data_IF_119545226132
#
_entry.id   IF_119545226132
#
_cell.length_a   1.000
_cell.length_b   1.000
_cell.length_c   1.000
_cell.angle_alpha   90.00
_cell.angle_beta   90.00
_cell.angle_gamma   90.00
#
_symmetry.space_group_name_H-M   'P 1'
#
loop_
_entity.id
_entity.type
_entity.pdbx_description
1 polymer ?
#
# COMPACT_ATOMS: atom_id res chain seq x y z
N UNK A 1 7.77 -18.88 -6.96
CA UNK A 1 6.47 -18.97 -6.74
C UNK A 1 6.01 -18.26 -5.42
N UNK A 2 6.89 -18.08 -3.96
CA UNK A 2 6.24 -17.04 -3.68
C UNK A 2 5.57 -15.76 -3.75
N UNK A 3 7.15 -15.17 -4.36
CA UNK A 3 6.77 -13.56 -4.77
C UNK A 3 5.95 -13.35 -5.96
N UNK A 4 5.21 -14.54 -6.94
CA UNK A 4 4.44 -14.40 -7.71
C UNK A 4 2.94 -14.21 -6.75
N UNK A 5 2.74 -15.26 -5.74
CA UNK A 5 1.51 -15.08 -4.96
C UNK A 5 1.52 -14.01 -4.01
N UNK A 6 2.77 -13.41 -3.98
CA UNK A 6 2.45 -12.35 -2.90
C UNK A 6 2.30 -10.79 -3.78
N UNK A 7 2.17 -10.98 -4.83
CA UNK A 7 1.54 -9.65 -5.39
C UNK A 7 0.40 -9.55 -6.21
N UNK A 8 -0.63 -10.84 -5.99
CA UNK A 8 -2.09 -11.19 -5.77
C UNK A 8 -2.68 -10.46 -4.96
N UNK A 9 -2.28 -10.08 -4.03
CA UNK A 9 -3.51 -9.71 -2.90
C UNK A 9 -4.35 -10.58 -2.23
N UNK A 10 -4.52 -11.67 -2.62
CA UNK A 10 -5.65 -12.71 -1.74
C UNK A 10 -5.41 -13.22 -0.85
N UNK A 11 -6.05 -13.76 -0.04
CA UNK A 11 -5.86 -14.26 1.31
C UNK A 11 -5.37 -15.48 0.99
N UNK A 12 -5.89 -16.12 0.21
CA UNK A 12 -5.37 -17.20 -0.30
C UNK A 12 -3.87 -17.30 -0.85
N UNK A 13 -3.80 -16.08 -1.89
CA UNK A 13 -2.16 -16.33 -2.34
C UNK A 13 -1.00 -16.02 -1.12
N UNK A 14 -1.73 -14.93 -0.19
CA UNK A 14 -0.47 -14.67 1.00
C UNK A 14 -0.55 -16.10 1.99
N UNK A 15 -1.37 -16.58 1.66
CA UNK A 15 -1.53 -18.52 2.64
C UNK A 15 -0.30 -19.26 2.10
N UNK A 16 -0.59 -19.39 0.36
CA UNK A 16 0.36 -20.36 -0.58
C UNK A 16 2.11 -19.26 -0.61
N UNK A 17 2.28 -18.29 -0.26
CA UNK A 17 3.00 -17.46 -0.53
C UNK A 17 4.31 -18.17 1.20
N UNK A 18 3.59 -17.92 2.07
CA UNK A 18 3.53 -18.34 3.32
C UNK A 18 4.67 -19.99 3.58
N UNK A 19 3.56 -20.83 3.07
CA UNK A 19 4.14 -21.78 2.38
C UNK A 19 5.62 -22.07 2.02
N UNK A 20 5.50 -21.58 1.16
CA UNK A 20 6.91 -21.75 -0.32
C UNK A 20 7.81 -20.95 0.61
N UNK A 21 7.54 -19.79 1.14
CA UNK A 21 8.39 -19.01 2.34
C UNK A 21 9.37 -19.98 3.81
N UNK A 22 8.38 -20.95 4.06
CA UNK A 22 9.01 -21.54 5.45
C UNK A 22 9.70 -22.62 4.61
N UNK A 23 9.46 -22.99 3.52
CA UNK A 23 10.57 -24.17 2.76
C UNK A 23 11.50 -23.46 2.14
N UNK A 24 11.66 -22.28 2.08
CA UNK A 24 12.88 -21.75 1.60
C UNK A 24 13.66 -21.63 2.55
N UNK A 25 13.26 -21.06 4.03
CA UNK A 25 13.91 -20.84 5.31
C UNK A 25 14.32 -22.06 6.06
N UNK A 26 13.55 -22.86 5.82
CA UNK A 26 13.84 -24.75 6.06
C UNK A 26 15.38 -25.37 5.18
N UNK A 27 15.66 -25.12 3.98
CA UNK A 27 16.99 -25.12 3.43
C UNK A 27 17.51 -24.46 3.64
N UNK A 28 17.40 -22.73 3.63
CA UNK A 28 18.36 -21.50 3.94
C UNK A 28 18.06 -20.84 5.16
N UNK A 29 18.10 -20.91 5.91
CA UNK A 29 17.10 -20.01 7.03
C UNK A 29 18.30 -18.51 7.23
N UNK A 30 19.28 -18.64 6.18
CA UNK A 30 20.10 -16.91 6.16
C UNK A 30 19.62 -16.51 4.31
N UNK A 31 18.57 -16.94 4.10
CA UNK A 31 17.87 -16.43 2.86
C UNK A 31 17.51 -15.26 3.07
N UNK A 32 18.06 -14.02 2.80
CA UNK A 32 17.72 -12.51 2.95
C UNK A 32 16.60 -12.24 2.46
N UNK A 33 16.16 -13.16 0.86
CA UNK A 33 14.84 -12.83 0.28
C UNK A 33 13.59 -13.38 0.52
N UNK A 34 14.17 -14.70 1.04
CA UNK A 34 12.69 -14.90 1.95
C UNK A 34 12.09 -14.18 3.19
N UNK A 35 13.05 -13.78 3.78
CA UNK A 35 12.70 -12.50 5.18
C UNK A 35 12.45 -11.65 4.44
N UNK A 36 12.64 -11.39 3.21
CA UNK A 36 12.20 -9.77 3.11
C UNK A 36 10.65 -10.11 2.38
N UNK A 37 10.83 -11.51 1.94
CA UNK A 37 9.02 -11.96 1.37
C UNK A 37 8.30 -12.14 2.13
N UNK A 38 8.77 -12.57 3.51
CA UNK A 38 7.89 -13.21 4.67
C UNK A 38 7.70 -11.67 5.26
N UNK A 39 8.50 -10.84 5.48
CA UNK A 39 8.00 -9.00 5.81
C UNK A 39 6.77 -8.57 5.02
N UNK A 40 6.65 -9.18 3.79
CA UNK A 40 5.72 -8.44 2.85
C UNK A 40 4.71 -9.31 2.98
N UNK A 41 4.28 -10.42 3.13
CA UNK A 41 3.00 -11.27 3.09
C UNK A 41 2.40 -10.23 4.87
N UNK A 42 3.24 -10.09 6.02
CA UNK A 42 2.48 -9.94 7.13
C UNK A 42 2.26 -8.58 6.93
N UNK A 43 3.11 -7.51 6.05
CA UNK A 43 2.75 -6.55 5.65
C UNK A 43 1.08 -6.02 4.81
N UNK A 44 0.75 -7.48 4.16
CA UNK A 44 -0.31 -8.22 3.25
C UNK A 44 -1.41 -8.12 4.43
N UNK A 45 -1.11 -8.83 5.06
CA UNK A 45 -2.17 -9.22 6.24
C UNK A 45 -2.64 -7.73 7.17
N UNK A 46 -1.67 -7.29 7.41
CA UNK A 46 -1.58 -6.30 8.16
C UNK A 46 -2.54 -4.95 7.60
N UNK A 47 -1.88 -4.92 6.12
CA UNK A 47 -2.69 -3.93 4.89
C UNK A 47 -4.18 -4.18 4.68
N UNK A 48 -4.28 -5.26 4.90
CA UNK A 48 -5.63 -5.61 4.00
C UNK A 48 -6.88 -6.56 5.03
N UNK A 49 -6.34 -5.76 6.50
CA UNK A 49 -7.36 -6.39 7.37
C UNK A 49 -7.50 -8.01 7.33
N UNK A 50 -6.55 -8.76 7.26
CA UNK A 50 -6.72 -10.25 7.01
C UNK A 50 -6.18 -10.65 7.96
N UNK A 51 -5.56 -10.08 8.54
CA UNK A 51 -4.77 -10.86 10.00
C UNK A 51 -5.48 -11.07 11.41
N UNK A 52 -5.20 -11.76 12.29
CA UNK A 52 -5.80 -11.97 13.68
C UNK A 52 -5.77 -11.32 14.66
N UNK A 53 -4.54 -10.84 14.85
CA UNK A 53 -3.75 -9.24 15.06
C UNK A 53 -2.91 -8.25 14.30
N UNK A 54 -4.04 -7.56 14.25
CA UNK A 54 -3.04 -6.50 13.27
C UNK A 54 -1.49 -6.38 13.93
N UNK A 55 -1.73 -5.23 15.09
CA UNK A 55 -0.50 -4.54 15.84
C UNK A 55 0.79 -6.48 15.54
N UNK A 56 0.51 -7.62 15.71
CA UNK A 56 1.31 -8.84 15.62
C UNK A 56 2.02 -8.42 13.93
N UNK A 57 0.82 -8.38 13.29
CA UNK A 57 1.37 -8.76 11.73
C UNK A 57 2.42 -7.70 11.15
N UNK A 58 2.07 -6.01 11.48
CA UNK A 58 2.56 -4.60 11.80
C UNK A 58 4.15 -5.09 12.24
N UNK A 59 4.10 -5.95 13.51
CA UNK A 59 5.66 -6.02 13.99
C UNK A 59 6.53 -7.34 13.37
N UNK A 60 5.77 -8.25 12.86
CA UNK A 60 6.93 -9.33 12.53
C UNK A 60 6.43 -8.78 11.06
N UNK A 61 6.04 -8.15 10.26
CA UNK A 61 6.55 -7.22 8.96
C UNK A 61 7.94 -6.46 9.09
N UNK A 62 8.01 -5.73 10.17
CA UNK A 62 9.41 -4.98 10.66
C UNK A 62 10.16 -6.10 10.95
N UNK A 63 10.30 -6.76 11.96
CA UNK A 63 10.99 -7.68 12.20
C UNK A 63 11.65 -8.64 11.39
N UNK A 64 10.91 -9.19 10.30
CA UNK A 64 11.54 -10.06 9.23
C UNK A 64 12.18 -9.54 8.39
N UNK A 65 11.69 -7.36 7.84
CA UNK A 65 12.19 -6.73 6.92
C UNK A 65 13.65 -6.45 7.51
N UNK A 66 13.97 -6.16 8.74
CA UNK A 66 15.31 -6.05 9.50
C UNK A 66 16.21 -7.23 9.40
N UNK A 67 15.73 -8.63 10.03
CA UNK A 67 16.65 -9.72 9.90
C UNK A 67 16.85 -10.03 7.92
N UNK A 68 16.25 -9.46 6.85
CA UNK A 68 16.51 -9.68 5.70
C UNK A 68 17.89 -8.19 5.54
N UNK A 69 17.39 -7.28 5.50
CA UNK A 69 18.59 -5.90 5.79
C UNK A 69 19.88 -6.59 6.56
N UNK A 70 19.82 -7.27 7.83
CA UNK A 70 20.86 -7.85 8.92
C UNK A 70 21.58 -8.68 7.78
N UNK A 71 20.89 -9.31 7.18
CA UNK A 71 21.44 -10.80 6.46
C UNK A 71 22.21 -10.15 5.12
N UNK A 72 21.08 -8.92 4.01
CA UNK A 72 22.27 -8.39 3.02
C UNK A 72 21.82 -7.09 2.50
N UNK A 73 22.76 -6.54 3.35
CA UNK A 73 22.49 -5.14 4.06
C UNK A 73 22.71 -3.78 2.05
N UNK A 74 22.43 -4.74 1.30
CA UNK A 74 22.79 -4.17 -0.50
C UNK A 74 21.52 -4.79 -1.47
N UNK A 75 20.68 -5.78 -0.51
CA UNK A 75 19.22 -6.05 -1.69
C UNK A 75 18.36 -5.08 -1.54
N UNK A 76 17.99 -4.41 -2.83
CA UNK A 76 17.24 -3.33 -2.48
C UNK A 76 15.68 -3.88 -1.60
N UNK A 77 15.44 -5.39 -2.28
CA UNK A 77 14.27 -5.53 -1.38
C UNK A 77 14.02 -5.66 -0.41
N UNK A 78 14.93 -6.24 0.62
CA UNK A 78 15.20 -5.82 2.28
C UNK A 78 14.83 -4.33 2.54
N UNK A 79 15.12 -3.15 1.70
CA UNK A 79 15.47 -2.06 2.33
C UNK A 79 13.88 -1.49 2.14
N UNK A 80 13.23 -2.12 0.57
CA UNK A 80 12.21 -2.02 0.46
C UNK A 80 10.82 -2.54 1.21
N UNK A 81 11.01 -3.76 1.52
CA UNK A 81 10.00 -4.72 2.49
C UNK A 81 10.09 -3.31 3.89
N UNK A 82 11.66 -2.98 4.67
CA UNK A 82 11.51 -2.37 5.67
C UNK A 82 10.89 -1.08 5.27
N UNK A 83 10.80 -0.23 4.41
CA UNK A 83 10.41 0.91 4.41
C UNK A 83 8.69 1.27 4.53
N UNK A 84 8.17 -0.50 3.80
CA UNK A 84 6.82 -0.30 4.04
C UNK A 84 6.41 -0.69 5.24
N UNK A 85 7.36 -2.08 6.13
CA UNK A 85 7.04 -2.23 7.39
C UNK A 85 6.82 -0.99 8.44
N UNK A 86 7.80 -0.17 8.21
CA UNK A 86 7.94 1.35 8.87
C UNK A 86 6.57 1.96 9.21
N UNK A 87 5.96 2.01 7.38
CA UNK A 87 4.82 2.81 6.93
C UNK A 87 3.87 2.33 8.21
N UNK A 88 3.79 1.10 7.52
CA UNK A 88 2.46 0.91 8.80
C UNK A 88 2.39 0.92 10.46
N UNK A 89 3.91 0.78 10.65
CA UNK A 89 4.25 1.24 12.02
C UNK A 89 4.68 3.07 12.36
N UNK A 90 3.70 3.44 11.28
CA UNK A 90 3.40 5.09 11.32
C UNK A 90 5.13 5.71 11.62
N UNK A 91 6.25 5.16 11.06
CA UNK A 91 7.83 5.73 10.83
C UNK A 91 7.94 6.24 9.73
N UNK A 92 7.30 7.42 9.54
CA UNK A 92 7.38 8.17 8.44
C UNK A 92 8.34 8.21 7.72
N UNK A 93 9.29 8.84 8.64
CA UNK A 93 10.83 9.29 8.09
C UNK A 93 12.06 7.96 8.17
N UNK A 94 11.92 7.21 9.19
CA UNK A 94 12.50 5.95 8.39
C UNK A 94 12.21 5.19 7.66
N UNK A 95 10.60 5.28 6.96
CA UNK A 95 10.35 4.41 5.98
C UNK A 95 10.92 5.43 4.20
N UNK A 96 10.62 6.29 4.46
CA UNK A 96 11.56 7.27 3.47
C UNK A 96 12.80 7.03 3.31
N UNK A 97 13.72 7.12 4.31
CA UNK A 97 14.78 6.92 4.43
C UNK A 97 15.59 5.24 4.10
N UNK A 98 14.70 4.18 4.53
CA UNK A 98 15.07 2.97 3.88
C UNK A 98 14.45 2.67 2.74
N UNK A 99 13.48 3.36 2.02
CA UNK A 99 13.00 3.33 0.52
C UNK A 99 14.24 4.37 -0.57
N UNK A 100 14.91 4.70 0.06
CA UNK A 100 16.43 5.95 -0.11
C UNK A 100 17.24 4.82 -0.26
N UNK A 101 17.37 3.99 0.56
CA UNK A 101 18.37 2.60 0.68
C UNK A 101 18.07 1.78 -0.21
N UNK A 102 16.49 1.50 -0.18
CA UNK A 102 16.54 0.82 -1.84
C UNK A 102 16.67 0.87 -3.26
N UNK A 103 16.88 2.24 -3.40
CA UNK A 103 16.54 2.73 -4.38
C UNK A 103 18.34 3.38 -4.53
N UNK A 104 19.39 3.38 -3.84
CA UNK A 104 20.77 3.29 -4.08
C UNK A 104 20.84 2.05 -4.01
N UNK A 105 20.15 1.07 -4.03
CA UNK A 105 21.16 0.04 -4.12
C UNK A 105 20.61 -0.52 -5.58
N UNK A 106 19.64 -0.33 -5.83
CA UNK A 106 19.15 -0.88 -7.01
C UNK A 106 18.00 0.53 -7.59
N UNK A 107 18.56 1.64 -8.64
CA UNK A 107 17.97 2.76 -9.35
C UNK A 107 16.56 2.08 -9.69
N UNK A 108 16.74 1.22 -10.61
CA UNK A 108 15.80 0.65 -11.15
C UNK A 108 14.45 -0.34 -10.87
N UNK A 109 14.82 0.22 -9.46
CA UNK A 109 13.16 -0.99 -8.46
C UNK A 109 12.25 -0.02 -8.79
N UNK A 110 11.08 -0.45 -9.66
CA UNK A 110 10.35 0.32 -9.60
C UNK A 110 9.07 -0.05 -8.42
N UNK A 111 9.11 -1.22 -8.11
CA UNK A 111 8.92 -1.35 -6.71
C UNK A 111 9.31 -0.51 -5.29
N UNK A 112 10.36 -0.22 -5.68
CA UNK A 112 10.85 0.90 -4.22
C UNK A 112 10.36 2.30 -4.68
N UNK A 113 10.90 2.93 -6.22
CA UNK A 113 9.43 4.11 -6.33
C UNK A 113 7.99 3.94 -6.30
N UNK A 114 7.57 2.81 -6.45
CA UNK A 114 5.82 3.23 -6.03
C UNK A 114 5.89 3.36 -4.62
N UNK A 115 6.58 2.49 -3.99
CA UNK A 115 6.39 2.80 -2.35
C UNK A 115 7.28 4.51 -1.63
N UNK A 116 8.24 4.63 -2.50
CA UNK A 116 8.69 6.23 -1.79
C UNK A 116 7.93 6.77 -2.54
N UNK A 117 6.88 6.92 -3.59
CA UNK A 117 5.87 7.70 -3.70
C UNK A 117 4.71 7.64 -2.80
N UNK A 118 4.36 6.33 -2.55
CA UNK A 118 3.05 6.10 -1.84
C UNK A 118 3.54 6.82 -0.65
N UNK A 119 4.32 6.47 0.00
CA UNK A 119 4.86 6.50 1.44
C UNK A 119 4.92 8.23 1.36
N UNK A 120 5.34 9.28 0.28
CA UNK A 120 5.34 10.72 0.45
C UNK A 120 4.17 11.28 0.46
N UNK A 121 3.29 10.43 -0.42
CA UNK A 121 1.47 11.13 -0.15
C UNK A 121 1.32 11.35 1.03
N UNK A 122 1.71 10.15 1.73
CA UNK A 122 0.57 10.06 3.23
C UNK A 122 1.70 10.76 4.13
N UNK A 123 3.11 11.08 3.55
CA UNK A 123 3.45 11.78 4.94
C UNK A 123 3.52 13.34 4.85
N UNK A 124 2.62 13.31 3.78
CA UNK A 124 2.62 15.31 3.69
C UNK A 124 3.57 15.68 2.44
N UNK A 125 3.97 15.04 1.59
CA UNK A 125 4.59 15.02 0.17
C UNK A 125 3.89 14.70 -0.58
N UNK A 126 3.15 15.21 -1.02
CA UNK A 126 1.99 14.85 -2.16
C UNK A 126 2.41 15.20 -3.67
N UNK A 127 3.01 16.34 -3.51
CA UNK A 127 3.55 17.03 -5.17
C UNK A 127 4.59 16.25 -5.61
N UNK A 128 5.52 15.99 -4.88
CA UNK A 128 7.21 14.89 -4.75
C UNK A 128 6.35 13.65 -5.26
N UNK A 129 5.58 13.35 -4.97
CA UNK A 129 5.35 12.00 -4.99
C UNK A 129 4.69 11.17 -6.46
N UNK A 130 4.33 12.51 -7.36
CA UNK A 130 3.90 12.27 -8.75
C UNK A 130 4.83 11.42 -9.45
N UNK A 131 6.67 12.17 -9.14
CA UNK A 131 7.68 11.76 -10.33
C UNK A 131 8.11 10.51 -10.17
N UNK A 132 7.58 9.83 -8.69
CA UNK A 132 8.37 8.40 -8.25
C UNK A 132 7.14 7.28 -8.81
N UNK A 133 6.02 7.76 -8.71
CA UNK A 133 5.03 6.74 -9.21
C UNK A 133 4.98 6.43 -10.70
N UNK A 134 4.90 7.65 -11.01
CA UNK A 134 5.20 7.99 -12.95
C UNK A 134 6.73 7.11 -13.42
N UNK A 135 7.56 7.27 -12.89
CA UNK A 135 8.94 6.61 -12.98
C UNK A 135 8.56 4.79 -12.63
N UNK A 136 7.86 4.64 -11.54
CA UNK A 136 7.49 2.68 -11.13
C UNK A 136 6.81 2.41 -12.30
N UNK A 137 5.34 3.18 -12.73
CA UNK A 137 4.69 3.36 -13.86
C UNK A 137 5.74 2.65 -14.75
N UNK A 138 6.26 4.22 -15.84
CA UNK A 138 7.77 3.67 -16.72
C UNK A 138 8.59 2.43 -16.36
N UNK A 139 8.90 2.31 -15.45
CA UNK A 139 9.93 0.87 -15.16
C UNK A 139 9.27 -0.28 -14.99
N UNK A 140 8.18 -0.56 -15.12
CA UNK A 140 6.84 -1.59 -14.84
C UNK A 140 5.96 -1.02 -15.17
N UNK A 141 5.80 -1.52 -16.66
CA UNK A 141 3.76 -0.80 -17.70
C UNK A 141 3.19 -1.93 -16.83
N UNK A 142 3.35 -3.25 -16.55
CA UNK A 142 2.57 -4.36 -16.43
C UNK A 142 2.61 -4.95 -15.10
N UNK A 143 3.33 -3.77 -13.82
CA UNK A 143 3.24 -4.18 -12.44
C UNK A 143 1.86 -4.59 -12.06
N UNK A 144 2.38 -5.75 -11.33
CA UNK A 144 0.79 -6.31 -10.43
C UNK A 144 0.75 -5.07 -9.19
N UNK A 145 1.21 -4.12 -9.27
CA UNK A 145 0.85 -3.26 -8.31
C UNK A 145 0.56 -1.57 -9.11
N UNK A 146 0.21 -1.72 -10.76
CA UNK A 146 -0.12 -0.40 -11.14
C UNK A 146 -1.58 0.47 -10.67
N UNK A 147 -2.41 -0.78 -10.25
CA UNK A 147 -3.21 -0.38 -9.83
C UNK A 147 -3.32 0.78 -8.16
N UNK A 148 -2.26 0.61 -7.55
CA UNK A 148 -1.91 1.13 -6.66
C UNK A 148 -0.85 2.31 -6.50
N UNK A 149 -0.15 2.24 -7.64
CA UNK A 149 0.64 3.19 -8.35
C UNK A 149 -0.43 4.52 -8.92
N UNK A 150 -1.55 4.20 -9.52
CA UNK A 150 -2.44 5.02 -9.88
C UNK A 150 -3.31 5.76 -9.04
N UNK A 151 -3.90 4.86 -8.13
CA UNK A 151 -4.76 5.16 -7.05
C UNK A 151 -3.58 6.29 -5.97
N UNK A 152 -2.35 5.91 -5.61
CA UNK A 152 -1.66 6.82 -5.10
C UNK A 152 -1.06 8.27 -6.07
N UNK A 153 -1.44 8.08 -6.88
CA UNK A 153 -1.43 9.61 -7.83
C UNK A 153 -2.40 10.18 -7.40
N UNK A 154 -3.73 8.99 -7.39
CA UNK A 154 -5.31 9.92 -7.59
C UNK A 154 -5.32 10.85 -6.67
N UNK A 155 -4.57 10.22 -4.74
CA UNK A 155 -4.60 10.92 -3.60
C UNK A 155 -3.61 11.75 -3.69
N UNK A 156 -2.71 11.51 -4.27
CA UNK A 156 -1.57 12.83 -4.36
C UNK A 156 -2.24 13.95 -4.84
N UNK A 157 -3.00 14.17 -6.28
CA UNK A 157 -3.83 15.02 -6.71
C UNK A 157 -5.03 15.95 -5.98
N UNK A 158 -6.01 14.86 -5.37
CA UNK A 158 -6.83 15.09 -4.22
C UNK A 158 -6.41 15.82 -3.13
N UNK A 159 -5.39 15.54 -2.64
CA UNK A 159 -4.65 16.33 -1.40
C UNK A 159 -3.46 17.86 -2.44
N UNK A 160 -3.84 17.45 -3.40
CA UNK A 160 -3.31 19.23 -4.04
C UNK A 160 -4.60 20.16 -4.36
N UNK A 161 -6.22 19.59 -4.44
CA UNK A 161 -7.06 19.57 -4.59
C UNK A 161 -7.76 19.92 -5.67
N UNK A 162 -6.88 19.31 -6.73
CA UNK A 162 -7.08 18.73 -7.83
C UNK A 162 -7.89 17.54 -7.94
N UNK A 163 -9.34 17.77 -7.37
CA UNK A 163 -10.05 16.72 -7.85
C UNK A 163 -10.80 16.23 -8.85
N UNK A 164 -10.98 17.09 -9.50
CA UNK A 164 -11.49 16.04 -11.49
C UNK A 164 -10.53 15.18 -11.69
N UNK A 165 -8.98 15.74 -11.72
CA UNK A 165 -8.15 14.75 -11.79
C UNK A 165 -8.03 13.41 -10.85
N UNK A 166 -7.91 13.66 -10.08
CA UNK A 166 -8.09 12.94 -8.69
C UNK A 166 -9.32 11.74 -9.21
N UNK A 167 -10.25 12.16 -8.90
CA UNK A 167 -11.74 11.43 -9.36
C UNK A 167 -11.08 10.52 -10.61
N UNK A 168 -11.45 10.93 -11.89
CA UNK A 168 -10.87 10.35 -12.89
C UNK A 168 -10.01 9.15 -12.88
N UNK A 169 -8.71 9.33 -11.97
CA UNK A 169 -7.57 8.80 -11.90
C UNK A 169 -7.64 7.62 -10.91
N UNK A 170 -8.80 7.96 -10.02
CA UNK A 170 -8.55 6.57 -8.79
C UNK A 170 -9.71 5.84 -9.41
N UNK A 171 -11.12 6.01 -10.59
CA UNK A 171 -12.06 5.38 -10.98
C UNK A 171 -11.22 4.47 -12.03
N UNK A 172 -10.09 4.40 -12.71
CA UNK A 172 -9.32 4.29 -13.37
C UNK A 172 -8.81 3.10 -12.63
N UNK A 173 -7.87 3.36 -11.52
CA UNK A 173 -7.22 2.14 -10.56
C UNK A 173 -8.42 1.28 -10.26
N UNK A 174 -9.72 1.18 -10.11
CA UNK A 174 -10.04 0.20 -10.09
C UNK A 174 -10.68 -0.78 -11.34
N UNK A 175 -10.29 -0.17 -12.64
CA UNK A 175 -10.17 -1.04 -13.73
C UNK A 175 -9.13 -2.02 -13.67
N UNK A 176 -7.96 -1.79 -12.76
CA UNK A 176 -6.77 -2.94 -13.17
C UNK A 176 -6.76 -3.94 -12.30
N UNK A 177 -5.90 -5.20 -12.60
CA UNK A 177 -6.40 -6.36 -12.27
C UNK A 177 -5.74 -5.92 -10.52
N UNK A 178 -6.26 -7.24 -10.10
CA UNK A 178 -5.84 -7.25 -8.13
C UNK A 178 -6.66 -5.46 -7.44
N UNK A 179 -6.79 -4.87 -8.04
CA UNK A 179 -7.64 -3.83 -7.36
C UNK A 179 -8.50 -4.08 -6.39
N UNK A 180 -8.21 -4.14 -4.78
CA UNK A 180 -8.60 -3.95 -3.70
C UNK A 180 -10.14 -3.18 -3.08
N UNK A 181 -10.40 -3.85 -1.82
CA UNK A 181 -11.61 -2.77 -1.53
C UNK A 181 -11.10 -1.30 -0.83
N UNK A 182 -9.63 -1.04 -0.84
CA UNK A 182 -9.14 0.35 -0.25
C UNK A 182 -9.39 0.93 -1.61
N UNK A 183 -8.95 0.37 -2.83
CA UNK A 183 -8.96 1.27 -4.14
C UNK A 183 -10.31 1.84 -4.47
N UNK A 184 -11.13 0.81 -4.32
CA UNK A 184 -12.75 1.72 -4.72
C UNK A 184 -13.40 2.21 -3.55
N UNK A 185 -12.71 2.01 -2.42
CA UNK A 185 -12.76 2.86 -1.09
C UNK A 185 -12.14 4.83 -2.02
N UNK A 186 -11.00 4.70 -2.39
CA UNK A 186 -10.31 6.07 -2.72
C UNK A 186 -11.08 6.34 -4.17
N UNK A 187 -11.44 5.31 -5.40
CA UNK A 187 -12.03 5.91 -5.91
C UNK A 187 -13.60 6.70 -5.00
N UNK A 188 -14.45 6.26 -4.37
CA UNK A 188 -15.84 6.66 -3.89
C UNK A 188 -15.03 7.82 -2.81
N UNK A 189 -14.16 8.27 -2.61
CA UNK A 189 -14.00 9.26 -1.98
C UNK A 189 -13.79 10.30 -2.53
N UNK A 190 -12.54 9.90 -3.86
CA UNK A 190 -12.18 11.00 -4.77
C UNK A 190 -13.41 11.55 -5.79
N UNK A 191 -14.55 10.43 -6.06
CA UNK A 191 -15.72 11.11 -6.50
C UNK A 191 -17.19 11.77 -5.35
N UNK A 192 -16.76 11.42 -4.45
CA UNK A 192 -17.62 12.88 -3.40
C UNK A 192 -16.67 13.81 -3.29
N UNK A 193 -15.81 13.84 -3.67
CA UNK A 193 -14.52 15.25 -3.49
C UNK A 193 -15.45 16.25 -4.83
N UNK A 194 -15.57 15.43 -5.74
CA UNK A 194 -16.24 16.55 -7.59
C UNK A 194 -18.04 16.53 -7.26
N UNK A 195 -18.44 15.90 -5.77
CA UNK A 195 -20.00 16.06 -5.62
C UNK A 195 -20.38 15.01 -7.00
N UNK A 196 -19.52 13.69 -7.06
CA UNK A 196 -20.38 12.95 -7.68
C UNK A 196 -21.07 11.70 -6.86
N UNK A 197 -21.95 11.80 -5.70
CA UNK A 197 -22.00 11.19 -5.27
C UNK A 197 -23.23 9.80 -5.16
N UNK A 198 -23.41 10.00 -6.18
CA UNK A 198 -23.87 8.44 -7.07
C UNK A 198 -22.88 7.58 -7.43
N UNK A 199 -22.21 8.06 -8.06
CA UNK A 199 -21.06 7.19 -8.24
C UNK A 199 -20.26 6.86 -7.33
N UNK A 200 -20.15 7.89 -6.30
CA UNK A 200 -18.76 7.45 -5.12
C UNK A 200 -19.89 6.02 -4.29
N UNK A 201 -21.20 5.96 -4.13
CA UNK A 201 -21.63 5.21 -3.22
C UNK A 201 -21.89 4.10 -4.01
N UNK A 202 -21.13 3.89 -5.73
CA UNK A 202 -21.24 2.51 -6.09
C UNK A 202 -19.99 1.98 -5.84
N UNK A 203 -19.30 2.43 -5.89
CA UNK A 203 -17.81 2.59 -5.83
C UNK A 203 -17.42 1.88 -4.29
N UNK A 204 -18.18 2.82 -3.25
CA UNK A 204 -18.02 2.66 -1.55
C UNK A 204 -18.93 1.18 -1.14
N UNK A 205 -20.27 0.43 -2.15
CA UNK A 205 -20.49 -0.46 -1.95
C UNK A 205 -19.75 -2.06 -2.42
N UNK A 206 -19.08 -1.45 -3.75
CA UNK A 206 -18.29 -2.32 -3.81
C UNK A 206 -16.83 -2.40 -3.19
N UNK A 207 -16.67 -1.49 -2.06
CA UNK A 207 -15.47 -1.73 -1.27
C UNK A 207 -16.21 -2.78 -0.03
N UNK A 208 -17.34 -2.40 0.44
CA UNK A 208 -17.80 -3.04 1.39
C UNK A 208 -18.20 -4.50 1.27
N UNK A 209 -18.44 -4.58 0.23
CA UNK A 209 -19.09 -5.99 -0.39
C UNK A 209 -17.75 -6.81 -0.61
N UNK A 210 -16.63 -6.72 -1.01
CA UNK A 210 -15.20 -6.89 -0.69
C UNK A 210 -14.63 -7.43 0.36
N UNK A 211 -15.20 -6.34 1.20
CA UNK A 211 -14.57 -6.66 3.31
C UNK A 211 -15.75 -6.47 3.93
N UNK A 212 -15.75 -7.54 4.43
CA UNK A 212 -16.96 -7.59 5.56
C UNK A 212 -16.04 -6.79 7.15
N UNK A 213 -17.18 -5.75 7.70
CA UNK A 213 -16.37 -5.16 8.65
C UNK A 213 -15.56 -4.16 8.37
N UNK A 214 -15.80 -3.55 6.91
CA UNK A 214 -14.75 -2.18 6.38
C UNK A 214 -15.33 -1.05 6.61
N UNK A 215 -14.43 -0.54 7.87
CA UNK A 215 -14.62 1.21 8.46
C UNK A 215 -13.52 2.18 8.31
N UNK A 216 -13.78 3.41 8.32
CA UNK A 216 -12.72 4.41 8.10
C UNK A 216 -11.96 4.53 8.93
N UNK A 217 -11.71 3.56 10.45
CA UNK A 217 -10.86 2.86 11.47
C UNK A 217 -9.92 2.16 10.60
N UNK A 218 -10.36 0.90 9.94
CA UNK A 218 -9.91 0.03 9.58
C UNK A 218 -8.70 0.70 8.11
N UNK A 219 -9.66 1.80 7.24
CA UNK A 219 -9.00 2.40 5.98
C UNK A 219 -7.70 3.14 7.31
N UNK A 220 -7.90 3.88 8.06
CA UNK A 220 -7.06 4.66 8.35
C UNK A 220 -5.92 4.24 8.90
N UNK A 221 -5.89 2.58 9.27
CA UNK A 221 -4.91 2.27 9.86
C UNK A 221 -3.97 1.56 8.75
N UNK A 222 -4.56 1.07 7.41
CA UNK A 222 -3.86 1.09 7.00
C UNK A 222 -2.71 1.95 5.68
N UNK A 223 -3.85 3.16 5.92
CA UNK A 223 -3.43 4.67 5.60
C UNK A 223 -3.13 5.66 7.05
N UNK A 224 -1.86 5.60 7.41
CA UNK A 224 -1.78 6.37 8.10
C UNK A 224 -1.03 7.82 7.83
N UNK A 225 -1.96 8.85 7.87
CA UNK A 225 -1.55 9.89 7.37
C UNK A 225 -0.92 11.03 8.38
N UNK A 226 0.60 11.19 8.13
CA UNK A 226 1.29 12.30 9.10
C UNK A 226 0.52 13.73 9.37
N UNK A 227 -0.43 14.14 8.38
CA UNK A 227 -0.63 15.67 8.55
C UNK A 227 -2.10 15.16 8.85
N UNK A 228 -2.54 15.89 9.86
CA UNK A 228 -4.08 15.91 10.46
C UNK A 228 -4.88 16.35 9.30
N UNK A 229 -4.55 18.05 8.18
CA UNK A 229 -5.74 18.18 7.19
C UNK A 229 -5.85 17.66 6.30
N UNK A 230 -5.00 16.50 5.78
CA UNK A 230 -4.66 15.41 4.84
C UNK A 230 -5.87 14.54 5.34
N UNK A 231 -5.21 13.93 6.98
CA UNK A 231 -6.52 12.81 7.12
C UNK A 231 -8.12 13.36 6.92
N UNK A 232 -8.30 14.28 7.93
CA UNK A 232 -9.48 15.06 7.67
C UNK A 232 -10.54 15.07 6.42
N UNK A 233 -9.71 15.54 5.37
CA UNK A 233 -10.11 15.62 3.88
C UNK A 233 -10.95 14.82 3.87
N UNK A 234 -9.70 13.99 3.90
CA UNK A 234 -10.06 12.28 3.45
C UNK A 234 -10.95 11.39 3.91
N UNK A 235 -11.17 11.76 5.65
CA UNK A 235 -12.13 11.30 6.59
C UNK A 235 -13.62 11.61 6.02
N UNK A 236 -13.76 13.15 6.04
CA UNK A 236 -15.05 13.60 5.43
C UNK A 236 -15.36 13.09 4.39
N UNK A 237 -14.55 12.74 3.06
CA UNK A 237 -15.26 12.35 1.95
C UNK A 237 -15.30 11.12 1.61
N UNK A 238 -14.64 9.83 2.43
CA UNK A 238 -15.36 8.71 2.85
C UNK A 238 -16.37 8.80 3.71
N UNK A 239 -16.62 9.57 4.70
CA UNK A 239 -17.90 9.76 5.36
C UNK A 239 -19.41 9.86 4.49
N UNK A 240 -18.62 10.88 3.61
CA UNK A 240 -20.19 11.28 2.68
C UNK A 240 -20.22 9.92 1.54
N UNK A 241 -19.29 9.35 1.36
CA UNK A 241 -19.20 8.28 0.25
C UNK A 241 -20.48 7.07 1.04
N UNK A 242 -20.47 7.05 2.38
CA UNK A 242 -21.05 5.88 2.83
C UNK A 242 -19.75 5.01 4.31
N UNK A 243 -18.64 5.66 3.81
CA UNK A 243 -17.86 4.28 4.52
C UNK A 243 -18.20 4.61 6.38
N UNK A 244 -18.36 3.54 7.12
CA UNK A 244 -19.14 3.50 8.57
C UNK A 244 -17.40 3.83 9.27
N UNK A 245 -17.69 4.78 10.46
CA UNK A 245 -16.56 5.28 11.26
C UNK A 245 -15.85 3.77 11.81
N UNK A 246 -16.28 2.83 12.20
CA UNK A 246 -15.36 2.03 13.27
C UNK A 246 -16.12 1.92 14.28
N UNK A 247 -15.97 0.71 14.94
CA UNK A 247 -16.37 0.38 16.36
C UNK A 247 -15.61 0.19 17.63
#
# INVERSE_FOLDING_TARGET
MALWHSFRFTPADTEAAAIFLERALQLDPDFSRAHAARSLSHFSRAFLDTGQDIRFEIEQARLSAEHSVSLDSRDAMGHWSLGRAQFLAQQHDLALASLERSLQANPNYAQGHYARGFVSVHSGIPVEAIPELEAAQRLSPFDPLLFAMISSRAVSLALQEKFDEAAELAVRATLEANAHFHIYAIAAACLELVGRSADARHHMQTALQRHNGYSREVFFRSFPYKLPAQRELMDAALARAGLPAGR
#
